data_IF_595189647340
#
_entry.id   IF_595189647340
#
_cell.length_a   1.000
_cell.length_b   1.000
_cell.length_c   1.000
_cell.angle_alpha   90.00
_cell.angle_beta   90.00
_cell.angle_gamma   90.00
#
_symmetry.space_group_name_H-M   'P 1'
#
loop_
_entity.id
_entity.type
_entity.pdbx_description
1 polymer ?
#
# COMPACT_ATOMS: atom_id res chain seq x y z
N UNK A 1 15.63 16.15 -27.67
CA UNK A 1 16.33 17.11 -26.81
C UNK A 1 15.61 17.76 -25.86
N UNK A 2 15.73 17.45 -24.84
CA UNK A 2 15.18 18.30 -23.60
C UNK A 2 16.09 19.63 -23.52
N UNK A 3 15.69 20.79 -24.29
CA UNK A 3 16.79 21.95 -23.42
C UNK A 3 16.16 22.74 -22.56
N UNK A 4 18.08 22.82 -21.75
CA UNK A 4 17.42 23.46 -20.97
C UNK A 4 19.23 23.46 -19.94
N UNK A 5 19.30 24.31 -18.98
CA UNK A 5 20.30 24.34 -18.11
C UNK A 5 20.80 22.93 -17.76
N UNK A 6 21.39 21.59 -17.53
CA UNK A 6 21.66 20.56 -16.76
C UNK A 6 21.39 20.68 -15.62
N UNK A 7 20.67 19.84 -14.83
CA UNK A 7 20.91 19.67 -13.39
C UNK A 7 22.04 18.72 -13.10
N UNK A 8 23.07 19.33 -12.90
CA UNK A 8 24.59 18.45 -13.17
C UNK A 8 24.48 17.88 -11.39
N UNK A 9 23.50 18.24 -10.36
CA UNK A 9 23.66 17.90 -9.21
C UNK A 9 22.53 17.08 -8.65
N UNK A 10 21.44 16.96 -9.86
CA UNK A 10 20.76 15.84 -9.51
C UNK A 10 20.87 14.42 -10.70
N UNK A 11 21.84 14.81 -11.64
CA UNK A 11 22.28 13.80 -12.38
C UNK A 11 23.39 13.14 -11.64
N UNK A 12 24.38 13.74 -10.60
CA UNK A 12 25.07 13.26 -10.07
C UNK A 12 24.71 12.31 -9.24
N UNK A 13 23.34 12.69 -8.22
CA UNK A 13 22.85 12.37 -7.28
C UNK A 13 21.61 10.70 -7.58
N UNK A 14 21.32 10.91 -9.04
CA UNK A 14 20.53 10.05 -9.68
C UNK A 14 21.77 9.13 -9.85
N UNK A 15 22.53 8.98 -10.39
CA UNK A 15 23.97 8.26 -10.38
C UNK A 15 24.10 7.47 -9.24
N UNK A 16 24.51 8.20 -8.69
CA UNK A 16 24.52 7.69 -6.78
C UNK A 16 23.41 6.53 -6.41
N UNK A 17 22.61 7.69 -6.48
CA UNK A 17 21.60 6.13 -6.04
C UNK A 17 21.11 5.00 -6.90
N UNK A 18 21.11 5.31 -8.15
CA UNK A 18 20.71 4.13 -9.34
C UNK A 18 22.36 2.89 -8.73
N UNK A 19 23.28 3.38 -8.68
CA UNK A 19 24.50 2.30 -8.52
C UNK A 19 24.11 1.92 -7.22
N UNK A 20 23.60 2.51 -5.80
CA UNK A 20 23.34 1.76 -4.79
C UNK A 20 22.24 0.95 -4.48
N UNK A 21 21.22 1.18 -5.10
CA UNK A 21 19.94 0.75 -5.74
C UNK A 21 20.31 -0.57 -6.43
N UNK A 22 20.99 -1.05 -7.33
CA UNK A 22 21.35 -1.82 -7.73
C UNK A 22 22.23 -2.87 -7.28
N UNK A 23 22.95 -2.37 -6.68
CA UNK A 23 24.29 -3.22 -5.59
C UNK A 23 23.47 -3.67 -4.31
N UNK A 24 22.30 -3.22 -4.04
CA UNK A 24 21.77 -3.48 -2.73
C UNK A 24 20.21 -4.54 -3.16
N UNK A 25 19.80 -4.55 -4.41
CA UNK A 25 18.49 -4.86 -5.11
C UNK A 25 18.20 -6.19 -4.27
N UNK A 26 18.76 -7.54 -4.44
CA UNK A 26 18.47 -8.59 -4.30
C UNK A 26 18.25 -9.17 -2.57
N UNK A 27 18.92 -8.40 -2.01
CA UNK A 27 19.13 -8.28 -0.19
C UNK A 27 17.91 -7.84 -0.37
N UNK A 28 17.68 -6.43 -0.74
CA UNK A 28 16.74 -5.48 -0.03
C UNK A 28 15.26 -6.46 -0.45
N UNK A 29 15.15 -6.83 -1.66
CA UNK A 29 13.70 -7.32 -2.14
C UNK A 29 13.49 -8.90 -1.52
N UNK A 30 14.61 -9.37 -1.02
CA UNK A 30 14.86 -10.55 -0.19
C UNK A 30 13.91 -10.29 0.92
N UNK A 31 14.52 -8.96 1.53
CA UNK A 31 13.85 -8.50 3.09
C UNK A 31 12.52 -8.18 3.07
N UNK A 32 12.39 -6.90 1.62
CA UNK A 32 11.09 -6.84 1.74
C UNK A 32 10.19 -7.51 1.67
N UNK A 33 10.33 -8.64 0.67
CA UNK A 33 9.47 -10.02 0.39
C UNK A 33 9.27 -10.69 1.88
N UNK A 34 9.60 -11.02 2.80
CA UNK A 34 9.57 -11.12 3.92
C UNK A 34 8.55 -10.59 4.70
N UNK A 35 8.81 -9.48 4.82
CA UNK A 35 8.00 -8.32 5.88
C UNK A 35 6.92 -7.99 5.05
N UNK A 36 6.87 -8.12 3.96
CA UNK A 36 5.21 -8.17 3.09
C UNK A 36 4.67 -9.85 3.68
N UNK A 37 5.08 -10.67 3.26
CA UNK A 37 4.62 -11.68 3.03
C UNK A 37 3.95 -12.03 4.91
N UNK A 38 5.14 -11.53 6.05
CA UNK A 38 3.81 -11.51 7.15
C UNK A 38 3.21 -10.80 7.40
N UNK A 39 3.28 -9.46 6.77
CA UNK A 39 1.99 -8.87 6.88
C UNK A 39 0.83 -9.15 6.04
N UNK A 40 0.81 -9.37 4.94
CA UNK A 40 -0.28 -9.91 4.10
C UNK A 40 -1.12 -11.28 4.96
N UNK A 41 -0.03 -12.09 5.32
CA UNK A 41 -0.36 -13.60 6.04
C UNK A 41 -1.23 -13.20 7.36
N UNK A 42 -0.38 -11.95 7.85
CA UNK A 42 -1.14 -11.91 9.44
C UNK A 42 -2.82 -11.66 9.24
N UNK A 43 -2.33 -9.96 8.01
CA UNK A 43 -4.03 -9.36 8.30
C UNK A 43 -5.16 -10.38 7.42
N UNK A 44 -4.52 -11.86 6.30
CA UNK A 44 -5.51 -12.43 5.83
C UNK A 44 -5.95 -13.45 7.37
N UNK A 45 -5.27 -13.46 7.93
CA UNK A 45 -5.68 -14.29 9.44
C UNK A 45 -6.21 -13.43 10.10
N UNK A 46 -6.48 -12.72 10.47
CA UNK A 46 -6.97 -11.43 11.83
C UNK A 46 -7.76 -10.25 11.24
N UNK A 47 -8.51 -10.23 9.75
CA UNK A 47 -8.97 -9.60 9.07
C UNK A 47 -10.44 -10.13 8.07
N UNK A 48 -11.65 -10.25 8.46
CA UNK A 48 -12.20 -11.27 7.85
C UNK A 48 -12.69 -10.46 6.58
N UNK A 49 -12.61 -11.55 5.29
CA UNK A 49 -13.18 -10.88 4.09
C UNK A 49 -12.21 -9.81 3.46
N UNK A 50 -10.91 -10.03 4.50
CA UNK A 50 -9.95 -8.95 3.51
C UNK A 50 -9.12 -9.72 2.28
N UNK A 51 -8.84 -8.86 1.38
CA UNK A 51 -7.68 -10.12 -0.03
C UNK A 51 -6.69 -9.08 -0.05
N UNK A 52 -6.12 -9.69 -1.27
CA UNK A 52 -4.69 -9.41 -1.18
C UNK A 52 -4.80 -8.86 -2.58
N UNK A 53 -4.55 -7.37 -3.78
CA UNK A 53 -5.10 -7.72 -4.39
C UNK A 53 -3.87 -8.31 -5.70
N UNK A 54 -4.02 -9.24 -6.72
CA UNK A 54 -2.64 -9.83 -7.48
C UNK A 54 -2.01 -10.78 -6.36
N UNK A 55 -2.69 -11.51 -5.52
CA UNK A 55 -1.62 -11.72 -4.90
C UNK A 55 -0.80 -12.49 -5.23
N UNK A 56 -1.46 -13.99 -6.18
CA UNK A 56 -0.43 -14.60 -7.13
C UNK A 56 0.24 -14.08 -7.91
N UNK A 57 -0.02 -12.88 -8.73
CA UNK A 57 0.98 -12.32 -9.35
C UNK A 57 2.65 -12.13 -9.22
N UNK A 58 3.17 -12.00 -10.37
CA UNK A 58 4.23 -11.33 -10.34
C UNK A 58 4.22 -9.95 -10.25
N UNK A 59 4.68 -9.68 -8.92
CA UNK A 59 4.58 -8.39 -7.97
C UNK A 59 5.87 -7.48 -7.57
N UNK A 60 6.07 -6.10 -7.51
CA UNK A 60 7.31 -5.59 -6.43
C UNK A 60 7.22 -6.03 -5.08
N UNK A 61 8.23 -6.82 -4.93
CA UNK A 61 8.66 -7.26 -3.27
C UNK A 61 8.56 -6.37 -2.38
N UNK A 62 8.39 -5.07 -2.54
CA UNK A 62 7.81 -3.77 -1.29
C UNK A 62 6.00 -3.41 -1.47
N UNK A 63 5.22 -4.16 -2.14
CA UNK A 63 3.92 -3.55 -2.85
C UNK A 63 3.22 -4.53 -2.34
N UNK A 64 2.45 -4.07 -1.06
CA UNK A 64 0.73 -5.17 -0.69
C UNK A 64 0.03 -4.05 -1.10
N UNK A 65 -0.95 -4.57 -1.75
CA UNK A 65 -2.14 -3.75 -1.60
C UNK A 65 -3.67 -4.64 -1.22
N UNK A 66 -4.46 -4.07 -0.40
CA UNK A 66 -5.05 -4.94 -0.14
C UNK A 66 -6.74 -4.49 -0.34
N UNK A 67 -7.45 -5.68 -0.33
CA UNK A 67 -9.28 -4.55 -0.95
C UNK A 67 -9.77 -5.01 0.70
N UNK A 68 -10.52 -4.42 0.87
CA UNK A 68 -12.04 -4.50 1.86
C UNK A 68 -12.78 -4.33 1.69
N UNK A 69 -14.16 -4.78 1.71
CA UNK A 69 -15.54 -4.91 1.38
C UNK A 69 -16.28 -4.16 2.80
N UNK A 70 -17.18 -3.67 2.59
CA UNK A 70 -17.96 -2.66 3.63
C UNK A 70 -17.92 -1.99 4.72
N UNK A 71 -16.61 -1.00 3.74
CA UNK A 71 -15.86 -0.16 4.51
C UNK A 71 -15.65 1.06 3.37
N UNK A 72 -15.74 1.99 3.99
CA UNK A 72 -14.98 3.65 2.90
C UNK A 72 -13.47 3.50 3.30
N UNK A 73 -12.94 4.09 1.67
CA UNK A 73 -11.13 3.60 1.66
C UNK A 73 -10.77 5.08 2.08
N UNK A 74 -11.60 6.33 2.37
CA UNK A 74 -11.16 7.42 2.44
C UNK A 74 -11.38 7.65 4.09
N UNK A 75 -12.27 6.67 4.69
CA UNK A 75 -12.41 6.72 5.92
C UNK A 75 -11.20 5.68 6.63
N UNK A 76 -11.00 4.74 6.04
CA UNK A 76 -9.91 4.07 6.23
C UNK A 76 -8.64 4.69 6.27
N UNK A 77 -8.02 5.36 5.39
CA UNK A 77 -6.91 6.51 5.31
C UNK A 77 -7.00 7.23 6.29
N UNK A 78 -7.67 7.98 6.49
CA UNK A 78 -7.88 8.90 7.58
C UNK A 78 -7.62 7.97 8.80
N UNK A 79 -8.35 7.21 9.28
CA UNK A 79 -8.01 6.18 10.00
C UNK A 79 -6.33 5.88 10.48
N UNK A 80 -5.77 5.48 9.62
CA UNK A 80 -4.72 5.13 9.21
C UNK A 80 -4.06 6.30 9.65
N UNK A 81 -3.87 6.96 9.33
CA UNK A 81 -3.14 8.50 9.33
C UNK A 81 -3.30 8.91 11.05
N UNK A 82 -4.60 9.05 11.30
CA UNK A 82 -4.91 9.27 12.85
C UNK A 82 -3.60 8.25 14.20
N UNK A 83 -3.57 6.90 13.50
CA UNK A 83 -2.86 5.73 13.82
C UNK A 83 -1.48 6.18 13.73
N UNK A 84 -0.76 7.34 12.71
CA UNK A 84 0.54 7.81 12.63
C UNK A 84 0.98 6.23 11.43
N UNK A 85 0.33 5.89 10.36
CA UNK A 85 0.68 4.67 9.39
C UNK A 85 0.15 5.51 8.44
N UNK A 86 1.22 5.56 7.72
CA UNK A 86 1.58 6.44 5.87
C UNK A 86 1.05 5.05 5.27
N UNK A 87 -0.22 5.31 4.28
CA UNK A 87 -0.42 4.39 3.20
C UNK A 87 -1.31 5.17 2.01
N UNK A 88 -1.56 4.37 1.12
CA UNK A 88 -2.36 5.28 0.17
C UNK A 88 -3.56 4.13 -0.56
N UNK A 89 -4.11 5.10 -0.77
CA UNK A 89 -5.64 4.47 -1.43
C UNK A 89 -5.18 3.63 -2.58
N UNK A 90 -6.43 3.21 -3.83
CA UNK A 90 -6.60 2.46 -4.82
C UNK A 90 -6.44 3.54 -5.43
N UNK A 91 -5.01 4.05 -6.59
CA UNK A 91 -5.21 5.17 -7.22
C UNK A 91 -5.65 6.46 -6.58
N UNK A 92 -4.77 6.91 -5.81
CA UNK A 92 -4.53 8.28 -5.47
C UNK A 92 -4.51 9.06 -6.80
N UNK A 93 -5.08 10.10 -6.92
CA UNK A 93 -4.77 11.60 -7.86
C UNK A 93 -5.94 10.82 -9.01
N UNK A 94 -7.15 11.37 -8.74
CA UNK A 94 -8.19 11.96 -9.19
C UNK A 94 -8.78 13.44 -8.25
N UNK A 95 -8.26 14.26 -8.39
CA UNK A 95 -8.61 14.98 -7.16
C UNK A 95 -9.92 15.53 -7.74
N UNK A 96 -10.89 15.42 -7.17
CA UNK A 96 -12.45 15.51 -7.44
C UNK A 96 -13.63 14.56 -8.19
N UNK A 97 -12.82 13.63 -8.40
CA UNK A 97 -13.75 12.49 -8.70
C UNK A 97 -13.74 11.32 -7.17
N UNK A 98 -15.05 10.53 -7.72
CA UNK A 98 -15.72 9.99 -6.80
C UNK A 98 -15.49 8.23 -7.54
N UNK A 99 -14.89 8.21 -8.98
CA UNK A 99 -14.33 7.17 -9.61
C UNK A 99 -13.73 6.42 -8.86
N UNK A 100 -14.44 4.88 -8.99
CA UNK A 100 -13.11 3.35 -8.48
C UNK A 100 -11.88 3.55 -9.50
N UNK A 101 -10.68 3.21 -9.30
CA UNK A 101 -9.42 3.59 -9.84
C UNK A 101 -9.83 2.52 -11.01
N UNK A 102 -9.33 3.30 -12.57
CA UNK A 102 -9.14 1.82 -13.43
C UNK A 102 -8.49 0.82 -13.24
N UNK A 103 -7.75 0.85 -12.58
CA UNK A 103 -6.56 -0.30 -12.06
C UNK A 103 -7.97 -1.36 -11.21
N UNK A 104 -8.16 -0.98 -10.38
CA UNK A 104 -9.65 -1.83 -9.56
C UNK A 104 -10.88 -2.39 -10.18
N UNK A 105 -11.03 -1.00 -11.29
CA UNK A 105 -12.05 -1.85 -12.07
C UNK A 105 -11.60 -2.96 -13.16
N UNK A 106 -10.57 -2.88 -13.93
CA UNK A 106 -10.12 -3.89 -13.83
C UNK A 106 -9.72 -5.04 -13.86
N UNK A 107 -9.61 -5.04 -12.39
CA UNK A 107 -9.29 -6.33 -11.78
C UNK A 107 -10.73 -6.74 -10.94
N UNK A 108 -12.23 -5.95 -10.69
CA UNK A 108 -12.75 -6.30 -9.73
C UNK A 108 -14.29 -6.06 -10.84
N UNK A 109 -14.01 -5.37 -11.86
CA UNK A 109 -15.36 -4.81 -11.92
C UNK A 109 -16.02 -3.20 -11.74
N UNK A 110 -16.91 -2.32 -12.45
CA UNK A 110 -17.31 -1.24 -12.62
C UNK A 110 -18.31 -1.24 -11.01
N UNK A 111 -18.60 -2.37 -10.57
CA UNK A 111 -19.70 -2.23 -9.32
C UNK A 111 -19.01 -2.93 -8.33
N UNK A 112 -17.90 -2.54 -7.94
CA UNK A 112 -17.06 -3.15 -6.89
C UNK A 112 -16.94 -1.89 -5.99
N UNK A 113 -17.57 -2.04 -4.93
CA UNK A 113 -17.04 -1.13 -3.64
C UNK A 113 -16.25 -1.59 -2.10
N UNK A 114 -15.02 -1.66 -3.29
CA UNK A 114 -14.18 -2.15 -2.31
C UNK A 114 -12.83 -0.47 -1.79
N UNK A 115 -12.85 -0.93 -0.84
CA UNK A 115 -12.18 -0.10 -0.04
C UNK A 115 -11.02 -0.47 -0.30
N UNK A 116 -9.39 0.12 -1.36
CA UNK A 116 -8.14 -0.31 -1.60
C UNK A 116 -7.16 0.58 -0.83
N UNK A 117 -6.27 0.17 0.02
CA UNK A 117 -5.29 0.47 0.36
C UNK A 117 -3.96 -0.37 0.35
N UNK A 118 -2.56 0.45 0.31
CA UNK A 118 -1.82 0.19 -0.85
C UNK A 118 -0.66 0.61 0.51
N UNK A 119 0.00 -0.69 0.86
CA UNK A 119 1.55 -0.33 1.83
C UNK A 119 2.50 -0.35 0.71
N UNK A 120 3.54 0.84 0.98
CA UNK A 120 4.71 0.75 0.21
C UNK A 120 6.08 0.16 1.32
N UNK A 121 6.49 -0.95 1.56
CA UNK A 121 7.39 -0.72 2.37
C UNK A 121 8.80 -0.46 1.84
N UNK A 122 9.45 0.44 2.89
CA UNK A 122 11.09 1.22 2.48
C UNK A 122 11.92 0.36 3.04
N UNK A 123 13.68 0.57 2.88
CA UNK A 123 14.52 0.48 3.16
C UNK A 123 14.82 0.81 4.85
N UNK A 124 14.02 1.20 5.43
CA UNK A 124 13.79 1.65 6.75
C UNK A 124 12.51 0.51 7.63
N UNK A 125 12.03 0.13 6.80
CA UNK A 125 11.09 -0.47 7.42
C UNK A 125 11.34 -1.84 8.44
N UNK A 126 10.69 -1.92 9.33
CA UNK A 126 11.22 -2.81 10.32
C UNK A 126 10.50 -3.39 10.52
N UNK A 127 10.63 -4.98 11.18
CA UNK A 127 9.74 -5.80 11.87
C UNK A 127 8.22 -5.19 12.78
N UNK A 128 9.14 -4.80 13.82
CA UNK A 128 8.06 -3.66 14.55
C UNK A 128 7.13 -3.10 14.19
N UNK A 129 7.32 -2.47 12.48
CA UNK A 129 6.54 -1.64 12.25
C UNK A 129 5.07 -2.09 11.80
N UNK A 130 5.59 -3.47 11.08
CA UNK A 130 4.59 -4.65 10.38
C UNK A 130 3.43 -4.68 11.68
N UNK A 131 3.93 -5.35 12.86
CA UNK A 131 3.65 -6.32 13.83
C UNK A 131 2.30 -4.93 14.62
N UNK A 132 2.66 -3.81 14.67
CA UNK A 132 2.19 -2.67 14.81
C UNK A 132 0.78 -2.39 13.71
N UNK A 133 1.42 -2.12 12.68
CA UNK A 133 0.68 -2.12 11.61
C UNK A 133 -0.68 -2.93 11.62
N UNK A 134 -0.37 -4.27 11.51
CA UNK A 134 -1.43 -5.33 11.99
C UNK A 134 -2.27 -4.97 12.80
N UNK A 135 -1.52 -4.94 13.89
CA UNK A 135 -2.26 -4.42 14.84
C UNK A 135 -3.42 -3.44 14.77
N UNK A 136 -3.14 -2.40 14.44
CA UNK A 136 -3.71 -1.01 14.52
C UNK A 136 -4.57 -1.04 13.29
N UNK A 137 -4.05 -1.85 12.17
CA UNK A 137 -5.61 -1.87 11.13
C UNK A 137 -6.52 -3.08 11.35
N UNK A 138 -6.11 -4.08 11.97
CA UNK A 138 -7.11 -5.23 12.49
C UNK A 138 -7.75 -4.10 13.39
N UNK A 139 -7.64 -3.55 14.63
CA UNK A 139 -8.45 -3.00 14.88
C UNK A 139 -9.11 -1.51 14.53
N UNK A 140 -8.60 -0.83 13.63
CA UNK A 140 -9.75 0.20 12.70
C UNK A 140 -10.60 -0.45 11.53
N UNK A 141 -10.17 -1.37 11.22
CA UNK A 141 -11.63 -1.94 10.47
C UNK A 141 -12.54 -2.46 11.34
N UNK A 142 -12.28 -3.20 12.46
CA UNK A 142 -13.48 -3.81 13.38
C UNK A 142 -14.32 -2.58 13.88
N UNK A 143 -13.76 -1.22 14.13
CA UNK A 143 -14.36 0.12 14.42
C UNK A 143 -14.83 0.68 13.13
N UNK A 144 -14.21 0.25 12.37
CA UNK A 144 -15.41 0.92 11.06
C UNK A 144 -16.78 0.22 10.50
N UNK A 145 -16.64 -1.16 10.65
CA UNK A 145 -17.19 -1.92 10.41
C UNK A 145 -18.58 -1.84 11.55
N UNK A 146 -18.44 -1.52 12.96
CA UNK A 146 -18.95 -1.73 14.10
C UNK A 146 -20.12 -0.19 13.72
N UNK A 147 -19.52 1.03 13.14
CA UNK A 147 -19.97 1.94 12.78
C UNK A 147 -20.75 2.05 11.63
N UNK A 148 -20.47 1.34 10.42
CA UNK A 148 -21.59 1.08 9.36
C UNK A 148 -22.81 -0.12 9.60
N UNK A 149 -22.39 -1.09 10.40
CA UNK A 149 -23.74 -1.51 10.79
C UNK A 149 -24.83 -0.90 11.80
N UNK A 150 -24.22 0.21 12.52
CA UNK A 150 -25.02 0.52 13.26
C UNK A 150 -26.18 1.62 12.58
N UNK A 151 -25.82 1.99 11.56
CA UNK A 151 -26.65 2.94 10.38
C UNK A 151 -27.51 2.10 9.42
#
# INVERSE_FOLDING_TARGET
LRAGTEDVAGAVGFACSLQLAVEEQQQLCKRLTALRSVLERRLLETIPGLRINVQNANRASHISSIAIDDIDGEDLLAALDLEGIAASGGSACESGSTQTSHVITALYGEETSTATVRFSLGCETTEQEIEQTIIKLTSIVTRLRKLGAAS
#
